data_IF_769712106548
#
_entry.id   IF_769712106548
#
_cell.length_a   1.000
_cell.length_b   1.000
_cell.length_c   1.000
_cell.angle_alpha   90.00
_cell.angle_beta   90.00
_cell.angle_gamma   90.00
#
_symmetry.space_group_name_H-M   'P 1'
#
loop_
_entity.id
_entity.type
_entity.pdbx_description
1 polymer ?
#
# COMPACT_ATOMS: atom_id res chain seq x y z
N UNK A 1 13.97 0.28 -0.74
CA UNK A 1 13.74 -0.87 0.03
C UNK A 1 12.51 -1.66 -0.07
N UNK A 2 12.31 -2.90 -0.22
CA UNK A 2 11.30 -3.87 -0.82
C UNK A 2 10.18 -3.99 -1.70
N UNK A 3 10.85 -2.86 -2.61
CA UNK A 3 10.52 -2.84 -3.87
C UNK A 3 9.94 -3.93 -4.76
N UNK A 4 11.03 -5.26 -4.62
CA UNK A 4 10.91 -6.13 -5.53
C UNK A 4 9.54 -7.30 -4.71
N UNK A 5 9.80 -7.32 -3.33
CA UNK A 5 8.53 -8.29 -2.49
C UNK A 5 6.92 -7.60 -3.21
N UNK A 6 6.99 -5.88 -3.10
CA UNK A 6 5.96 -5.23 -3.45
C UNK A 6 5.36 -5.64 -5.07
N UNK A 7 6.39 -5.31 -5.99
CA UNK A 7 6.07 -5.87 -7.07
C UNK A 7 5.72 -7.42 -7.40
N UNK A 8 6.31 -8.23 -6.77
CA UNK A 8 5.41 -9.58 -6.76
C UNK A 8 4.44 -9.69 -5.93
N UNK A 9 4.15 -9.14 -5.06
CA UNK A 9 2.61 -8.94 -4.17
C UNK A 9 1.32 -8.82 -5.60
N UNK A 10 1.65 -7.37 -6.09
CA UNK A 10 1.00 -6.76 -7.10
C UNK A 10 0.97 -7.79 -8.39
N UNK A 11 2.14 -8.35 -8.57
CA UNK A 11 1.92 -9.29 -10.44
C UNK A 11 0.78 -10.83 -9.43
N UNK A 12 1.24 -10.85 -8.73
CA UNK A 12 -0.19 -12.23 -8.30
C UNK A 12 -1.22 -11.25 -7.90
N UNK A 13 -1.28 -10.02 -7.32
CA UNK A 13 -3.20 -9.96 -7.46
C UNK A 13 -3.30 -9.58 -8.33
N UNK A 14 -2.14 -9.36 -9.61
CA UNK A 14 -3.51 -8.62 -11.34
C UNK A 14 -3.63 -10.31 -11.92
N UNK A 15 -2.59 -11.60 -11.74
CA UNK A 15 -3.05 -12.42 -12.31
C UNK A 15 -4.13 -13.41 -11.65
N UNK A 16 -4.40 -12.96 -10.35
CA UNK A 16 -5.88 -13.32 -9.74
C UNK A 16 -6.51 -12.49 -10.09
N UNK A 17 -6.16 -11.06 -10.41
CA UNK A 17 -7.27 -9.86 -10.26
C UNK A 17 -8.26 -9.80 -9.08
N UNK A 18 -7.20 -9.99 -8.57
CA UNK A 18 -7.46 -9.69 -6.71
C UNK A 18 -8.25 -8.12 -6.69
N UNK A 19 -9.23 -8.16 -5.67
CA UNK A 19 -9.88 -6.42 -5.20
C UNK A 19 -8.41 -5.82 -4.67
N UNK A 20 -8.64 -4.85 -4.57
CA UNK A 20 -7.27 -3.63 -4.23
C UNK A 20 -7.68 -2.90 -3.51
N UNK A 21 -7.80 -2.52 -2.38
CA UNK A 21 -8.30 -1.07 -1.54
C UNK A 21 -7.14 -0.64 -1.27
N UNK A 22 -6.92 1.06 -1.79
CA UNK A 22 -5.84 1.64 -1.26
C UNK A 22 -6.32 2.42 -0.22
N UNK A 23 -5.57 2.52 1.00
CA UNK A 23 -5.73 3.46 2.14
C UNK A 23 -4.88 4.47 2.61
N UNK A 24 -4.86 5.48 1.70
CA UNK A 24 -4.64 6.91 1.85
C UNK A 24 -4.44 7.50 3.07
N UNK A 25 -3.39 8.99 3.26
CA UNK A 25 -3.38 9.67 3.78
C UNK A 25 -4.12 11.17 3.38
N UNK A 26 -4.74 12.44 4.00
CA UNK A 26 -5.34 13.65 3.51
C UNK A 26 -4.62 14.17 3.20
N UNK A 27 -3.33 14.58 3.54
CA UNK A 27 -2.36 15.06 2.92
C UNK A 27 -2.32 15.48 1.76
N UNK A 28 -1.72 16.29 1.23
CA UNK A 28 -1.05 16.48 -0.70
C UNK A 28 -0.40 15.10 -0.95
N UNK A 29 0.62 14.96 0.03
CA UNK A 29 1.65 13.81 -0.32
C UNK A 29 0.57 12.66 -0.92
N UNK A 30 -0.27 12.30 0.54
CA UNK A 30 -0.96 10.77 0.60
C UNK A 30 -2.41 10.92 -0.29
N UNK A 31 -3.11 12.12 -0.34
CA UNK A 31 -4.20 12.14 -1.44
C UNK A 31 -3.54 12.57 -2.96
N UNK A 32 -2.51 12.57 -3.44
CA UNK A 32 -2.03 12.34 -4.62
C UNK A 32 -1.42 11.59 -5.49
N UNK A 33 -0.54 10.39 -3.88
CA UNK A 33 -0.19 9.39 -4.32
C UNK A 33 -1.33 8.33 -4.26
N UNK A 34 -2.15 8.23 -3.52
CA UNK A 34 -3.43 7.68 -3.89
C UNK A 34 -3.83 7.81 -4.66
N UNK A 35 -4.37 8.73 -5.40
CA UNK A 35 -4.86 9.28 -6.75
C UNK A 35 -3.79 8.20 -8.10
N UNK A 36 -2.62 8.53 -8.12
CA UNK A 36 -1.47 8.00 -8.86
C UNK A 36 -1.59 6.50 -8.70
N UNK A 37 -1.56 5.95 -7.85
CA UNK A 37 -1.94 4.23 -7.49
C UNK A 37 -3.38 3.73 -7.94
N UNK A 38 -4.50 4.43 -7.64
CA UNK A 38 -5.62 4.19 -8.05
C UNK A 38 -5.57 4.20 -10.06
N UNK A 39 -5.27 5.28 -10.55
CA UNK A 39 -5.34 5.93 -11.99
C UNK A 39 -4.01 4.33 -12.67
N UNK A 40 -2.95 4.31 -11.85
CA UNK A 40 -1.72 3.43 -12.69
C UNK A 40 -1.88 1.75 -12.58
N UNK A 41 -2.90 1.65 -11.24
CA UNK A 41 -3.25 0.33 -11.33
C UNK A 41 -4.07 0.16 -12.15
N UNK A 42 -5.35 1.07 -12.73
CA UNK A 42 -6.09 0.58 -13.69
C UNK A 42 -6.04 0.46 -14.72
N UNK A 43 -4.81 1.38 -15.13
CA UNK A 43 -4.18 1.56 -16.13
C UNK A 43 -3.40 0.19 -16.85
N UNK A 44 -2.87 -0.61 -15.51
CA UNK A 44 -1.68 -1.74 -15.41
C UNK A 44 -3.10 -2.79 -16.23
N UNK A 45 -4.41 -2.74 -15.93
CA UNK A 45 -5.15 -3.73 -16.48
C UNK A 45 -5.85 -4.01 -15.04
N UNK A 46 -5.61 -3.75 -13.85
CA UNK A 46 -6.68 -4.11 -12.84
C UNK A 46 -8.11 -3.84 -12.69
N UNK A 47 -9.09 -4.89 -12.25
CA UNK A 47 -10.66 -4.88 -13.36
C UNK A 47 -10.99 -4.17 -11.81
N UNK A 48 -10.31 -4.43 -10.16
CA UNK A 48 -11.20 -3.96 -9.27
C UNK A 48 -10.14 -2.82 -8.34
N UNK A 49 -9.94 -1.62 -8.74
CA UNK A 49 -8.99 -1.03 -7.43
C UNK A 49 -10.45 -0.08 -6.68
N UNK A 50 -10.04 -0.27 -5.95
CA UNK A 50 -11.31 1.08 -4.48
C UNK A 50 -10.21 1.72 -3.92
N UNK A 51 -10.72 2.65 -2.94
CA UNK A 51 -9.72 3.30 -2.07
C UNK A 51 -10.35 4.00 -0.83
N UNK A 52 -9.78 4.11 0.04
CA UNK A 52 -10.41 4.94 1.39
C UNK A 52 -9.15 5.62 2.19
N UNK A 53 -10.01 6.55 2.32
CA UNK A 53 -8.78 8.56 2.93
C UNK A 53 -9.53 8.33 4.18
N UNK A 54 -8.88 8.00 5.58
CA UNK A 54 -9.88 7.74 6.78
C UNK A 54 -9.66 9.13 7.27
N UNK A 55 -10.87 9.13 7.89
CA UNK A 55 -10.91 10.10 8.84
C UNK A 55 -10.30 10.13 10.32
N UNK A 56 -9.37 10.57 10.45
CA UNK A 56 -7.94 10.82 11.45
C UNK A 56 -9.20 10.76 12.80
N UNK A 57 -9.67 11.74 12.62
CA UNK A 57 -10.48 12.42 14.39
C UNK A 57 -11.44 11.10 15.03
N UNK A 58 -11.95 10.38 13.94
CA UNK A 58 -13.44 9.60 13.83
C UNK A 58 -12.49 8.28 14.23
N UNK A 59 -11.68 7.68 13.05
CA UNK A 59 -10.81 6.35 13.26
C UNK A 59 -9.34 6.19 13.22
N UNK A 60 -9.06 7.42 13.90
CA UNK A 60 -7.37 7.19 14.25
C UNK A 60 -6.48 7.32 13.00
N UNK A 61 -5.48 7.47 13.45
CA UNK A 61 -4.21 7.38 12.05
C UNK A 61 -3.67 6.83 11.24
N UNK A 62 -4.19 6.49 9.77
CA UNK A 62 -3.32 5.30 9.30
C UNK A 62 -4.51 4.26 8.97
N UNK A 63 -3.51 3.08 9.22
CA UNK A 63 -4.59 1.40 9.28
C UNK A 63 -5.04 1.49 10.49
N UNK A 64 -5.89 1.85 10.90
CA UNK A 64 -6.72 1.07 12.49
C UNK A 64 -7.01 0.13 12.17
N UNK A 65 -7.84 -0.31 12.91
CA UNK A 65 -9.39 -1.53 13.17
C UNK A 65 -10.26 -0.98 12.51
N UNK A 66 -10.99 0.29 12.22
CA UNK A 66 -11.87 0.80 12.00
C UNK A 66 -11.83 0.65 10.71
N UNK A 67 -10.51 1.41 10.16
CA UNK A 67 -10.15 1.18 8.85
C UNK A 67 -10.13 0.22 7.66
N UNK A 68 -9.58 -0.97 8.42
CA UNK A 68 -9.54 -2.60 8.01
C UNK A 68 -10.91 -2.94 7.62
N UNK A 69 -11.56 -2.14 9.09
CA UNK A 69 -13.01 -2.86 8.52
C UNK A 69 -13.76 -2.67 7.73
N UNK A 70 -13.71 -1.41 6.98
CA UNK A 70 -14.37 -0.79 6.14
C UNK A 70 -13.66 -1.35 4.66
N UNK A 71 -12.51 -1.91 4.80
CA UNK A 71 -11.97 -1.81 3.56
C UNK A 71 -12.51 -4.18 3.69
N UNK A 72 -12.57 -4.32 4.52
CA UNK A 72 -13.35 -6.16 4.38
C UNK A 72 -15.01 -5.12 4.05
N UNK A 73 -15.30 -4.83 4.47
CA UNK A 73 -17.19 -4.88 4.03
C UNK A 73 -16.71 -3.75 2.38
N UNK A 74 -15.46 -3.46 1.94
CA UNK A 74 -15.21 -3.77 -0.11
C UNK A 74 -15.14 -4.48 -0.19
N UNK A 75 -14.76 -5.14 0.33
CA UNK A 75 -14.53 -6.84 -0.05
C UNK A 75 -12.67 -6.56 -0.33
N UNK A 76 -12.08 -6.10 -0.11
CA UNK A 76 -10.04 -6.04 -0.15
C UNK A 76 -10.16 -7.43 -0.22
N UNK A 77 -9.10 -7.99 -1.42
CA UNK A 77 -7.90 -9.10 -1.33
C UNK A 77 -6.57 -8.94 -0.82
N UNK A 78 -6.18 -7.64 -1.38
CA UNK A 78 -4.87 -7.09 -1.22
C UNK A 78 -5.30 -5.92 -0.69
N UNK A 79 -4.76 -4.91 0.44
CA UNK A 79 -4.89 -3.42 1.07
C UNK A 79 -3.37 -3.41 0.63
N UNK A 80 -3.65 -2.03 0.11
CA UNK A 80 -1.97 -0.96 0.55
C UNK A 80 -2.37 -0.07 0.85
N UNK A 81 -1.42 -0.27 2.05
CA UNK A 81 -1.18 1.32 2.34
C UNK A 81 -0.52 2.48 1.66
N UNK A 82 -0.65 3.82 1.54
CA UNK A 82 -0.18 4.80 1.12
C UNK A 82 0.17 6.08 1.94
N UNK A 83 1.43 6.52 1.86
CA UNK A 83 1.66 7.69 2.74
C UNK A 83 1.32 7.45 4.78
N UNK A 84 0.98 6.28 4.80
CA UNK A 84 1.01 5.31 6.01
C UNK A 84 1.29 3.94 6.12
N UNK A 85 0.96 3.45 7.18
CA UNK A 85 1.38 2.20 7.78
C UNK A 85 2.30 1.42 8.37
N UNK A 86 3.34 2.15 8.00
CA UNK A 86 4.54 1.63 8.87
C UNK A 86 4.66 1.77 10.73
N UNK A 87 4.06 1.98 11.00
CA UNK A 87 2.96 2.03 12.20
C UNK A 87 1.93 1.58 12.88
N UNK A 88 1.24 1.16 11.64
CA UNK A 88 0.14 0.57 11.88
C UNK A 88 -0.25 -1.02 12.17
N UNK A 89 0.52 -1.49 13.40
CA UNK A 89 0.56 -2.71 13.76
C UNK A 89 -0.91 -3.17 14.12
N UNK A 90 -1.76 -2.61 14.69
CA UNK A 90 -2.82 -3.25 14.94
C UNK A 90 -4.10 -3.54 13.74
N UNK A 91 -3.89 -2.79 12.77
CA UNK A 91 -4.59 -2.92 11.74
C UNK A 91 -4.24 -3.53 10.75
N UNK A 92 -2.99 -4.02 10.22
CA UNK A 92 -2.09 -4.94 9.57
C UNK A 92 -2.19 -6.24 10.51
N UNK A 93 -2.38 -6.07 11.60
CA UNK A 93 -2.47 -7.45 12.52
C UNK A 93 -3.78 -8.21 12.18
N UNK A 94 -4.66 -7.57 12.46
CA UNK A 94 -6.33 -7.50 11.61
C UNK A 94 -6.69 -7.98 11.28
N UNK A 95 -5.96 -8.04 10.03
CA UNK A 95 -6.47 -8.28 8.18
C UNK A 95 -5.28 -9.31 8.32
N UNK A 96 -4.69 -9.74 8.49
CA UNK A 96 -3.60 -11.23 8.47
C UNK A 96 -4.09 -11.61 9.22
N UNK A 97 -4.81 -11.83 10.46
CA UNK A 97 -5.64 -13.04 11.08
C UNK A 97 -7.07 -13.49 10.05
N UNK A 98 -7.75 -12.25 9.42
CA UNK A 98 -8.61 -12.53 7.98
C UNK A 98 -8.43 -13.15 7.15
N UNK A 99 -6.69 -13.46 6.52
CA UNK A 99 -6.20 -13.90 5.37
C UNK A 99 -5.91 -13.21 4.39
N UNK A 100 -6.08 -11.41 4.50
CA UNK A 100 -5.79 -10.54 3.41
C UNK A 100 -4.49 -10.15 3.61
N UNK A 101 -3.60 -9.97 2.43
CA UNK A 101 -2.56 -9.72 2.46
C UNK A 101 -2.25 -7.82 2.37
N UNK A 102 -1.26 -7.86 2.91
CA UNK A 102 -0.84 -5.92 2.93
C UNK A 102 0.17 -5.44 2.51
N UNK A 103 -0.10 -4.72 1.66
CA UNK A 103 1.65 -3.77 1.10
C UNK A 103 1.78 -2.40 1.72
N UNK A 104 2.40 -2.48 2.53
CA UNK A 104 2.78 -1.09 3.10
C UNK A 104 3.49 -0.02 2.05
N UNK A 105 3.18 1.16 1.65
CA UNK A 105 4.25 1.87 1.14
C UNK A 105 4.07 3.39 1.76
N UNK A 106 5.25 4.00 2.41
CA UNK A 106 5.21 4.31 3.19
C UNK A 106 6.87 4.99 3.10
N UNK A 107 7.01 6.05 3.99
CA UNK A 107 7.97 7.10 3.66
C UNK A 107 8.65 7.78 5.12
N UNK A 108 7.70 7.24 6.51
CA UNK A 108 7.90 7.61 7.45
C UNK A 108 8.67 7.15 8.27
N UNK A 109 9.31 7.73 9.74
CA UNK A 109 10.50 6.90 9.85
C UNK A 109 10.11 5.19 10.92
N UNK A 110 10.82 4.55 10.26
CA UNK A 110 9.87 2.94 10.85
C UNK A 110 10.54 2.83 12.31
N UNK A 111 9.54 2.24 12.83
CA UNK A 111 9.95 1.79 14.47
C UNK A 111 10.78 1.08 14.85
N UNK A 112 11.11 0.26 15.90
CA UNK A 112 12.31 -0.67 16.12
C UNK A 112 12.12 -1.74 15.47
N UNK A 113 10.73 -2.47 15.61
CA UNK A 113 9.82 -3.21 15.17
C UNK A 113 8.75 -3.28 14.20
N UNK A 114 9.38 -3.90 12.83
CA UNK A 114 8.07 -3.91 11.71
C UNK A 114 6.42 -4.73 12.13
N UNK A 115 5.47 -4.19 11.32
CA UNK A 115 3.93 -4.52 11.63
C UNK A 115 4.05 -5.70 10.64
N UNK A 116 3.10 -6.76 10.85
CA UNK A 116 3.27 -8.17 9.59
C UNK A 116 3.19 -7.84 8.71
N UNK A 117 3.31 -6.96 8.08
CA UNK A 117 2.84 -6.64 6.06
C UNK A 117 3.40 -7.57 5.55
N UNK A 118 3.18 -7.91 4.40
CA UNK A 118 3.44 -9.09 3.33
C UNK A 118 4.79 -8.35 2.57
N UNK A 119 4.61 -6.68 2.17
CA UNK A 119 5.80 -6.38 1.94
C UNK A 119 5.72 -4.91 2.46
N UNK A 120 6.70 -4.15 2.87
CA UNK A 120 6.77 -2.76 2.75
C UNK A 120 8.28 -1.89 2.21
N UNK A 121 7.67 -0.95 1.66
CA UNK A 121 8.00 -0.06 1.02
C UNK A 121 8.50 1.28 1.60
N UNK A 122 9.53 1.41 2.12
CA UNK A 122 10.19 2.69 2.99
C UNK A 122 11.56 2.64 2.75
N UNK A 123 11.67 3.90 1.88
CA UNK A 123 13.30 4.34 1.63
C UNK A 123 14.26 4.21 3.55
N UNK A 124 13.44 4.75 3.99
CA UNK A 124 14.62 5.02 5.59
C UNK A 124 14.81 3.10 5.84
N UNK A 125 13.63 2.06 5.84
CA UNK A 125 14.49 1.02 6.02
C UNK A 125 16.02 0.47 4.81
N UNK A 126 16.10 0.95 4.02
CA UNK A 126 17.10 1.06 3.41
C UNK A 126 18.71 1.59 4.03
N UNK A 127 19.77 1.17 3.76
CA UNK A 127 21.22 1.91 4.39
C UNK A 127 21.91 3.08 3.56
N UNK A 128 20.78 3.79 2.98
CA UNK A 128 20.46 5.45 2.52
C UNK A 128 19.49 5.88 3.46
N UNK A 129 20.08 6.34 4.57
CA UNK A 129 19.75 7.26 5.78
C UNK A 129 19.91 8.75 5.38
N UNK A 130 19.09 9.02 4.56
CA UNK A 130 18.71 10.76 4.33
C UNK A 130 17.93 11.44 3.41
N UNK A 131 18.08 10.45 2.13
CA UNK A 131 16.66 11.43 1.18
C UNK A 131 15.52 11.08 1.85
N UNK A 132 14.63 12.24 1.56
CA UNK A 132 13.23 12.40 2.25
C UNK A 132 12.61 12.25 0.46
N UNK A 133 12.32 11.08 0.52
CA UNK A 133 11.35 10.23 -0.98
C UNK A 133 10.00 10.68 -0.25
N UNK A 134 9.09 11.41 -1.18
CA UNK A 134 7.58 11.34 -1.04
C UNK A 134 7.05 10.36 -1.37
N UNK A 135 6.08 10.41 -0.90
CA UNK A 135 5.10 8.74 -1.29
C UNK A 135 4.48 8.39 -2.49
N UNK A 136 4.88 9.99 -3.41
CA UNK A 136 4.61 9.82 -4.80
C UNK A 136 5.90 9.38 -5.45
N UNK A 137 6.45 9.74 -4.95
CA UNK A 137 8.01 8.90 -5.75
C UNK A 137 8.30 7.57 -5.55
N UNK A 138 7.97 7.02 -4.44
CA UNK A 138 7.49 5.56 -3.96
C UNK A 138 6.46 4.97 -4.96
N UNK A 139 5.87 5.41 -4.87
CA UNK A 139 3.88 5.21 -5.54
C UNK A 139 4.88 4.75 -7.27
N UNK A 140 5.51 5.83 -8.04
CA UNK A 140 6.14 6.02 -9.57
C UNK A 140 6.74 4.95 -9.34
N UNK A 141 8.04 4.65 -8.67
CA UNK A 141 9.34 3.64 -8.99
C UNK A 141 8.34 2.58 -8.63
N UNK A 142 7.69 1.98 -8.05
CA UNK A 142 6.88 0.46 -7.73
C UNK A 142 6.10 0.42 -8.93
N UNK A 143 5.41 1.03 -9.24
CA UNK A 143 4.58 1.24 -10.51
C UNK A 143 5.24 1.01 -11.92
N UNK A 144 6.50 1.38 -11.87
CA UNK A 144 7.49 1.27 -12.73
C UNK A 144 7.83 0.42 -13.03
N UNK A 145 8.51 -0.42 -12.24
CA UNK A 145 9.13 -1.39 -12.01
C UNK A 145 7.79 -2.82 -12.10
N UNK A 146 6.52 -2.47 -11.85
CA UNK A 146 5.37 -3.74 -11.76
C UNK A 146 5.58 -3.59 -13.67
N UNK A 147 5.17 -2.14 -14.48
CA UNK A 147 4.88 -2.66 -15.55
C UNK A 147 5.97 -3.55 -15.91
N UNK A 148 6.91 -3.57 -16.19
CA UNK A 148 8.05 -4.47 -16.62
C UNK A 148 7.71 -6.21 -16.54
N UNK A 149 7.25 -6.20 -15.28
CA UNK A 149 7.18 -7.74 -15.51
C UNK A 149 5.32 -8.15 -15.66
N UNK A 150 4.43 -7.16 -15.84
CA UNK A 150 3.21 -7.56 -16.34
C UNK A 150 3.14 -7.34 -17.98
N UNK A 151 3.68 -6.31 -18.81
CA UNK A 151 3.76 -6.55 -19.95
C UNK A 151 4.36 -7.95 -20.29
N UNK A 152 5.21 -8.11 -19.72
CA UNK A 152 6.09 -9.21 -20.32
C UNK A 152 5.53 -10.87 -20.14
N UNK A 153 4.76 -10.54 -19.46
CA UNK A 153 3.67 -11.88 -18.99
C UNK A 153 1.78 -11.83 -19.44
N UNK A 154 2.09 -11.19 -20.61
CA UNK A 154 0.55 -10.87 -21.32
C UNK A 154 0.69 -11.00 -22.78
#
# INVERSE_FOLDING_TARGET
>A
YGIDQAVNLLVEAYQQQQKIVIVGDFDADGATSTALSVLALRQLGFSDVDYLVPNRFEQGYGLSIPVAEMAIEKGVQLLMTVDNGVSSFEGIAFLKEKGIRVLVTDHHLPPETLPPADAIVNPNLSSLNGSRVPSVLIIFGMINSAISKVVKRS
#
